data_IF_217263415401
#
_entry.id   IF_217263415401
#
_cell.length_a   1.000
_cell.length_b   1.000
_cell.length_c   1.000
_cell.angle_alpha   90.00
_cell.angle_beta   90.00
_cell.angle_gamma   90.00
#
_symmetry.space_group_name_H-M   'P 1'
#
loop_
_entity.id
_entity.type
_entity.pdbx_description
1 polymer ?
#
# COMPACT_ATOMS: atom_id res chain seq x y z
N UNK A 1 8.44 -2.19 -23.46
CA UNK A 1 8.74 -2.41 -21.91
C UNK A 1 8.36 -1.52 -21.34
N UNK A 2 8.71 0.25 -21.51
CA UNK A 2 7.57 1.36 -20.69
C UNK A 2 6.28 1.09 -20.75
N UNK A 3 5.47 0.83 -22.02
CA UNK A 3 4.76 0.63 -22.22
C UNK A 3 3.71 -0.36 -21.25
N UNK A 4 4.19 -1.22 -20.79
CA UNK A 4 3.11 -2.91 -20.32
C UNK A 4 3.67 -2.21 -18.73
N UNK A 5 4.17 -1.50 -18.21
CA UNK A 5 4.43 -0.26 -16.54
C UNK A 5 3.47 0.66 -17.09
N UNK A 6 3.38 1.33 -17.74
CA UNK A 6 2.38 2.57 -17.94
C UNK A 6 0.59 1.77 -17.75
N UNK A 7 0.49 0.26 -18.33
CA UNK A 7 -0.75 -0.25 -18.48
C UNK A 7 -0.76 -1.29 -17.31
N UNK A 8 -0.11 -1.86 -16.70
CA UNK A 8 -0.13 -2.97 -15.37
C UNK A 8 -0.47 -2.51 -14.12
N UNK A 9 -0.11 -1.09 -13.89
CA UNK A 9 -0.42 -0.39 -12.61
C UNK A 9 -1.63 0.14 -12.53
N UNK A 10 -2.31 1.35 -13.41
CA UNK A 10 -3.64 1.42 -13.96
C UNK A 10 -4.43 0.43 -14.03
N UNK A 11 -4.48 -0.57 -15.11
CA UNK A 11 -5.09 -1.73 -15.01
C UNK A 11 -5.58 -2.42 -13.95
N UNK A 12 -4.61 -2.57 -12.73
CA UNK A 12 -4.45 -3.00 -11.21
C UNK A 12 -5.18 -2.28 -10.50
N UNK A 13 -5.00 -1.03 -10.77
CA UNK A 13 -5.91 0.00 -9.82
C UNK A 13 -7.18 0.00 -10.11
N UNK A 14 -7.66 -0.09 -11.30
CA UNK A 14 -9.18 -0.03 -11.68
C UNK A 14 -9.74 -2.31 -11.76
N UNK A 15 -8.49 -2.82 -11.81
CA UNK A 15 -8.97 -4.22 -11.08
C UNK A 15 -8.83 -4.19 -9.45
N UNK A 16 -8.58 -3.58 -8.90
CA UNK A 16 -8.49 -3.88 -7.24
C UNK A 16 -10.06 -2.66 -6.60
N UNK A 17 -10.22 -1.86 -7.55
CA UNK A 17 -11.43 -0.86 -6.95
C UNK A 17 -12.46 -1.65 -7.66
N UNK A 18 -12.96 -2.40 -8.62
CA UNK A 18 -13.66 -2.97 -8.76
C UNK A 18 -13.88 -4.26 -8.06
N UNK A 19 -12.63 -5.17 -7.74
CA UNK A 19 -12.54 -6.34 -6.92
C UNK A 19 -13.35 -6.27 -5.35
N UNK A 20 -12.58 -5.30 -5.03
CA UNK A 20 -12.89 -4.85 -3.37
C UNK A 20 -14.27 -3.89 -3.27
N UNK A 21 -14.90 -3.59 -4.69
CA UNK A 21 -16.18 -2.75 -4.48
C UNK A 21 -17.51 -3.80 -4.17
N UNK A 22 -17.34 -5.25 -3.87
CA UNK A 22 -17.95 -6.33 -3.63
C UNK A 22 -17.84 -6.52 -1.66
N UNK A 23 -16.65 -5.70 -1.31
CA UNK A 23 -16.91 -5.84 0.16
C UNK A 23 -17.70 -4.82 1.01
N UNK A 24 -18.05 -5.19 1.96
CA UNK A 24 -19.59 -4.84 2.70
C UNK A 24 -18.85 -3.45 3.42
N UNK A 25 -17.83 -3.01 2.81
CA UNK A 25 -16.96 -1.79 3.49
C UNK A 25 -16.96 -0.68 3.13
N UNK A 26 -17.35 -0.07 1.43
CA UNK A 26 -17.64 0.49 0.71
C UNK A 26 -18.89 0.18 0.12
N UNK A 27 -20.38 0.74 0.57
CA UNK A 27 -21.27 0.72 -0.11
C UNK A 27 -21.71 1.46 -1.28
N UNK A 28 -20.53 2.25 -1.65
CA UNK A 28 -20.67 3.14 -2.67
C UNK A 28 -19.62 2.74 -3.48
N UNK A 29 -19.68 2.17 -5.09
CA UNK A 29 -18.91 1.92 -5.59
C UNK A 29 -17.96 3.45 -6.43
N UNK A 30 -19.14 4.45 -5.91
CA UNK A 30 -18.44 5.99 -6.75
C UNK A 30 -17.15 6.19 -5.76
N UNK A 31 -17.55 6.35 -4.42
CA UNK A 31 -16.62 6.68 -3.30
C UNK A 31 -15.27 6.16 -3.58
N UNK A 32 -15.12 4.80 -3.68
CA UNK A 32 -14.00 4.49 -3.74
C UNK A 32 -12.88 4.51 -5.28
N UNK A 33 -13.95 4.96 -6.68
CA UNK A 33 -13.63 5.65 -7.65
C UNK A 33 -12.77 7.01 -7.30
N UNK A 34 -14.02 7.90 -6.97
CA UNK A 34 -13.62 9.49 -6.37
C UNK A 34 -11.99 9.35 -5.56
N UNK A 35 -12.22 8.14 -4.64
CA UNK A 35 -10.80 8.67 -3.53
C UNK A 35 -9.83 7.48 -4.26
N UNK A 36 -9.55 6.68 -4.86
CA UNK A 36 -8.63 6.21 -6.26
C UNK A 36 -8.05 7.38 -6.96
N UNK A 37 -8.66 8.10 -7.41
CA UNK A 37 -8.83 9.34 -8.52
C UNK A 37 -8.13 10.21 -7.88
N UNK A 38 -8.23 10.62 -6.38
CA UNK A 38 -7.42 11.74 -5.26
C UNK A 38 -6.24 11.28 -5.67
N UNK A 39 -6.17 10.05 -5.36
CA UNK A 39 -4.38 9.28 -4.46
C UNK A 39 -3.77 9.40 -6.33
N UNK A 40 -4.19 9.33 -7.39
CA UNK A 40 -3.66 10.07 -8.91
C UNK A 40 -3.31 11.28 -8.91
N UNK A 41 -4.17 11.80 -8.80
CA UNK A 41 -3.99 13.54 -8.39
C UNK A 41 -2.79 13.56 -7.51
N UNK A 42 -2.59 13.19 -6.22
CA UNK A 42 -1.75 13.46 -5.52
C UNK A 42 -0.18 12.74 -5.87
N UNK A 43 -0.04 11.34 -6.56
CA UNK A 43 1.29 10.65 -7.03
C UNK A 43 1.51 12.28 -8.37
N UNK A 44 0.57 12.17 -9.57
CA UNK A 44 0.72 13.10 -10.11
C UNK A 44 1.68 14.57 -9.58
N UNK A 45 0.98 15.07 -8.82
CA UNK A 45 1.41 16.23 -7.98
C UNK A 45 2.70 16.08 -7.88
N UNK A 46 2.90 15.12 -6.64
CA UNK A 46 4.04 14.79 -6.47
C UNK A 46 5.31 14.34 -7.14
N UNK A 47 4.79 13.89 -8.36
CA UNK A 47 5.88 13.50 -9.74
C UNK A 47 6.36 14.94 -9.84
N UNK A 48 5.42 15.29 -10.17
CA UNK A 48 5.55 17.06 -11.05
C UNK A 48 6.61 17.91 -9.52
N UNK A 49 6.63 17.72 -8.82
CA UNK A 49 7.38 18.21 -7.62
C UNK A 49 8.63 18.00 -7.97
N UNK A 50 8.84 16.63 -7.47
CA UNK A 50 10.17 15.41 -7.38
C UNK A 50 11.00 15.84 -8.80
N UNK A 51 10.15 15.94 -10.11
CA UNK A 51 11.28 16.59 -11.48
C UNK A 51 11.34 18.26 -11.40
N UNK A 52 10.52 18.75 -11.02
CA UNK A 52 10.66 20.31 -10.88
C UNK A 52 11.90 20.15 -9.91
N UNK A 53 12.21 19.92 -8.53
CA UNK A 53 13.22 20.06 -7.38
C UNK A 53 13.80 19.03 -7.78
N UNK A 54 14.43 18.41 -9.13
CA UNK A 54 15.46 17.92 -9.55
C UNK A 54 15.96 17.17 -8.10
N UNK A 55 14.96 16.81 -7.13
CA UNK A 55 15.55 16.04 -5.46
C UNK A 55 16.71 15.17 -5.78
N UNK A 56 17.99 15.36 -5.31
CA UNK A 56 18.86 14.49 -6.21
C UNK A 56 18.88 13.70 -5.01
N UNK A 57 18.56 12.98 -4.54
CA UNK A 57 18.38 11.97 -3.52
C UNK A 57 19.34 10.72 -3.19
N UNK A 58 20.44 11.02 -4.18
CA UNK A 58 21.89 9.66 -3.81
C UNK A 58 22.80 10.34 -2.66
N UNK A 59 22.62 10.96 -1.97
CA UNK A 59 23.68 10.93 -1.02
C UNK A 59 24.62 9.66 -0.94
N UNK A 60 25.79 9.82 -1.53
CA UNK A 60 27.11 8.85 -2.01
C UNK A 60 27.62 8.28 -0.69
N UNK A 61 27.04 7.43 0.28
CA UNK A 61 27.79 7.17 1.16
C UNK A 61 26.59 5.36 1.37
N UNK A 62 27.51 4.52 0.41
CA UNK A 62 27.69 3.01 -0.03
C UNK A 62 27.17 2.34 0.81
N UNK A 63 26.60 2.44 2.33
CA UNK A 63 26.50 1.74 3.66
C UNK A 63 24.62 1.31 3.11
N UNK A 64 24.56 -0.05 3.63
CA UNK A 64 23.10 0.04 3.83
C UNK A 64 22.35 0.47 4.69
N UNK A 65 22.69 0.87 5.75
CA UNK A 65 21.70 1.68 6.48
C UNK A 65 21.44 3.09 5.82
N UNK A 66 22.28 3.93 4.89
CA UNK A 66 21.93 5.03 4.28
C UNK A 66 21.05 4.94 3.23
N UNK A 67 21.20 3.78 2.96
CA UNK A 67 20.51 3.53 1.11
C UNK A 67 18.85 3.25 1.41
N UNK A 68 18.87 2.47 3.06
CA UNK A 68 18.11 1.69 3.49
C UNK A 68 17.07 3.15 3.90
N UNK A 69 17.25 4.03 4.74
CA UNK A 69 16.66 5.17 5.27
C UNK A 69 16.54 6.08 4.37
N UNK A 70 17.11 6.45 2.82
CA UNK A 70 16.84 6.65 1.82
C UNK A 70 15.96 6.41 1.66
N UNK A 71 16.10 5.29 0.83
CA UNK A 71 14.55 4.49 0.02
C UNK A 71 13.33 4.60 0.86
N UNK A 72 13.21 4.35 2.84
CA UNK A 72 12.45 4.51 3.13
C UNK A 72 11.71 5.67 3.50
N UNK A 73 12.35 6.88 3.64
CA UNK A 73 11.97 8.19 3.58
C UNK A 73 11.34 8.26 2.29
N UNK A 74 12.13 8.08 1.18
CA UNK A 74 11.34 8.96 -0.43
C UNK A 74 10.69 7.97 -0.30
N UNK A 75 10.03 6.48 -0.81
CA UNK A 75 9.33 6.15 -1.29
C UNK A 75 8.31 5.12 -0.72
N UNK A 76 8.59 5.28 0.65
CA UNK A 76 7.30 4.86 1.97
C UNK A 76 6.99 6.28 2.78
N UNK A 77 8.11 6.59 3.38
CA UNK A 77 7.70 7.32 4.69
C UNK A 77 6.30 8.43 4.01
N UNK A 78 7.41 9.50 2.87
CA UNK A 78 6.49 10.96 2.00
C UNK A 78 5.57 10.45 1.75
N UNK A 79 5.35 9.36 0.66
CA UNK A 79 3.93 8.89 0.06
C UNK A 79 2.76 8.71 1.35
N UNK A 80 3.28 7.46 1.87
CA UNK A 80 2.32 7.62 3.22
C UNK A 80 1.65 8.94 4.23
N UNK A 81 2.56 9.96 4.10
CA UNK A 81 2.33 10.68 4.88
C UNK A 81 1.13 11.85 3.52
N UNK A 82 1.91 11.86 2.97
CA UNK A 82 1.08 12.55 1.55
C UNK A 82 -0.28 12.32 1.16
N UNK A 83 -0.53 10.66 1.63
CA UNK A 83 -1.84 9.95 1.45
C UNK A 83 -2.02 9.99 2.53
N UNK A 84 -1.65 10.51 3.64
CA UNK A 84 -2.29 10.54 4.91
C UNK A 84 -3.03 11.35 4.95
N UNK A 85 -1.98 12.17 5.59
CA UNK A 85 -2.24 13.81 6.01
C UNK A 85 -3.90 14.67 5.31
N UNK A 86 -3.58 14.28 3.91
CA UNK A 86 -5.00 15.27 3.20
C UNK A 86 -6.50 14.52 3.77
N UNK A 87 -6.26 13.08 4.14
CA UNK A 87 -7.08 12.73 4.50
C UNK A 87 -7.57 13.00 6.37
N UNK A 88 -6.82 13.10 6.61
CA UNK A 88 -6.98 13.54 8.30
C UNK A 88 -7.33 15.13 8.79
N UNK A 89 -7.22 16.25 7.59
CA UNK A 89 -7.57 17.30 7.68
C UNK A 89 -8.87 17.57 6.67
N UNK A 90 -9.07 17.27 5.78
CA UNK A 90 -10.50 17.42 4.93
C UNK A 90 -11.25 16.26 5.58
N UNK A 91 -11.47 15.35 6.25
CA UNK A 91 -12.55 14.41 6.77
C UNK A 91 -12.38 14.46 7.79
N UNK A 92 -13.89 14.47 8.74
CA UNK A 92 -14.07 14.56 10.03
C UNK A 92 -14.84 13.09 10.47
N UNK A 93 -13.99 12.21 9.69
CA UNK A 93 -14.88 10.92 9.69
C UNK A 93 -14.26 10.41 11.00
N UNK A 94 -14.45 8.90 11.20
CA UNK A 94 -13.70 8.30 12.42
C UNK A 94 -12.50 7.84 12.07
N UNK A 95 -11.57 7.27 12.89
CA UNK A 95 -10.18 6.97 12.21
C UNK A 95 -10.07 5.86 11.14
N UNK A 96 -11.51 4.91 11.95
CA UNK A 96 -10.92 3.20 11.00
C UNK A 96 -11.83 3.92 9.75
N UNK A 97 -12.43 4.88 9.33
CA UNK A 97 -12.80 4.90 8.24
C UNK A 97 -12.09 5.67 7.18
N UNK A 98 -10.84 6.72 8.26
CA UNK A 98 -9.45 7.52 7.49
C UNK A 98 -9.00 6.17 7.28
N UNK A 99 -8.57 5.15 8.19
CA UNK A 99 -7.40 4.13 7.57
C UNK A 99 -8.27 3.64 6.36
N UNK A 100 -9.31 3.20 6.28
CA UNK A 100 -10.28 2.24 4.82
C UNK A 100 -9.83 3.03 3.52
N UNK A 101 -10.08 4.68 3.88
CA UNK A 101 -10.09 5.32 2.96
C UNK A 101 -8.71 5.62 2.34
N UNK A 102 -7.36 5.91 3.48
CA UNK A 102 -6.24 5.89 2.94
C UNK A 102 -5.72 4.35 2.05
N UNK A 103 -6.02 3.56 2.16
CA UNK A 103 -5.48 2.56 1.24
C UNK A 103 -5.86 2.75 -0.27
N UNK A 104 -7.42 3.13 -0.40
CA UNK A 104 -7.65 3.36 -2.15
C UNK A 104 -7.09 4.86 -2.56
N UNK A 105 -6.41 5.35 -1.31
CA UNK A 105 -5.65 6.75 -2.24
C UNK A 105 -4.03 6.06 -2.71
N UNK A 106 -4.11 5.39 -1.35
CA UNK A 106 -2.32 4.99 -1.15
C UNK A 106 -2.55 4.11 -2.58
N UNK A 107 -3.13 3.39 -3.06
CA UNK A 107 -3.32 2.30 -4.36
C UNK A 107 -3.17 3.66 -5.67
N UNK A 108 -4.01 4.42 -5.21
CA UNK A 108 -3.82 5.81 -6.77
C UNK A 108 -2.85 6.03 -6.87
N UNK A 109 -1.96 6.64 -5.98
CA UNK A 109 -0.56 7.61 -5.80
C UNK A 109 0.59 6.67 -6.38
N UNK A 110 0.50 5.27 -5.92
CA UNK A 110 1.60 4.10 -6.20
C UNK A 110 1.72 4.13 -7.77
N UNK A 111 0.17 4.21 -8.65
CA UNK A 111 -0.31 3.67 -10.27
C UNK A 111 0.86 4.84 -10.54
N UNK A 112 1.00 6.04 -9.94
CA UNK A 112 1.73 7.26 -10.77
C UNK A 112 3.35 7.38 -10.68
N UNK A 113 3.32 7.20 -9.19
CA UNK A 113 4.62 6.99 -8.43
C UNK A 113 5.55 6.25 -9.19
N UNK A 114 4.91 4.82 -9.05
CA UNK A 114 6.20 3.65 -9.94
C UNK A 114 6.41 3.81 -10.94
N UNK A 115 5.76 4.13 -11.58
CA UNK A 115 5.97 3.95 -13.15
C UNK A 115 7.26 5.09 -13.60
N UNK A 116 6.86 6.28 -12.65
CA UNK A 116 8.05 7.12 -12.56
C UNK A 116 8.75 7.58 -12.22
N UNK A 117 9.36 6.60 -11.04
CA UNK A 117 10.75 6.88 -10.36
C UNK A 117 11.53 5.22 -11.16
N UNK A 118 10.63 4.45 -11.65
CA UNK A 118 11.39 3.73 -12.70
C UNK A 118 11.94 3.99 -14.17
N UNK A 119 11.32 5.17 -14.51
CA UNK A 119 11.46 5.49 -15.72
C UNK A 119 12.66 7.05 -15.64
N UNK A 120 12.93 7.82 -14.94
CA UNK A 120 13.71 8.79 -14.18
C UNK A 120 15.00 8.10 -13.43
N UNK A 121 15.27 7.07 -12.29
CA UNK A 121 15.33 7.29 -11.93
C UNK A 121 16.55 5.66 -12.08
N UNK A 122 16.42 5.07 -13.21
CA UNK A 122 17.46 4.12 -13.62
C UNK A 122 17.87 4.18 -14.87
N UNK A 123 19.21 4.22 -15.14
CA UNK A 123 19.15 4.26 -16.70
C UNK A 123 19.76 2.69 -17.16
N UNK A 124 19.56 1.63 -16.27
CA UNK A 124 19.42 0.38 -17.17
C UNK A 124 18.08 -0.11 -16.11
N UNK A 125 17.22 -0.86 -16.82
CA UNK A 125 15.94 -0.97 -16.76
C UNK A 125 16.43 -2.96 -16.35
N UNK A 126 16.61 -3.32 -14.80
CA UNK A 126 17.06 -4.64 -14.77
C UNK A 126 15.30 -5.11 -14.87
N UNK A 127 15.05 -6.59 -14.43
CA UNK A 127 14.12 -7.78 -14.76
C UNK A 127 13.89 -7.06 -13.06
N UNK A 128 14.34 -7.04 -12.05
CA UNK A 128 13.90 -6.63 -10.38
C UNK A 128 13.05 -5.31 -10.79
N UNK A 129 13.69 -4.22 -11.28
CA UNK A 129 12.74 -3.18 -11.53
C UNK A 129 11.12 -2.56 -11.95
N UNK A 130 11.60 -3.65 -13.01
CA UNK A 130 10.21 -4.28 -13.91
C UNK A 130 8.89 -4.95 -13.58
N UNK A 131 9.41 -5.81 -12.46
CA UNK A 131 8.39 -7.27 -12.52
C UNK A 131 8.52 -7.19 -10.81
N UNK A 132 9.69 -7.30 -10.30
CA UNK A 132 9.64 -7.26 -8.94
C UNK A 132 9.13 -6.22 -8.05
N UNK A 133 9.50 -4.79 -8.29
CA UNK A 133 9.45 -4.04 -7.58
C UNK A 133 7.61 -3.91 -7.29
N UNK A 134 7.11 -3.46 -9.00
CA UNK A 134 5.74 -3.06 -8.77
C UNK A 134 4.94 -3.81 -7.63
N UNK A 135 5.48 -5.47 -7.70
CA UNK A 135 4.74 -6.64 -7.62
C UNK A 135 5.32 -6.46 -5.64
N UNK A 136 6.29 -6.04 -4.96
CA UNK A 136 6.51 -5.28 -4.20
C UNK A 136 5.71 -4.17 -3.21
N UNK A 137 5.15 -3.25 -3.81
CA UNK A 137 4.75 -2.03 -3.62
C UNK A 137 3.41 -2.47 -3.89
N UNK A 138 2.78 -3.45 -4.48
CA UNK A 138 1.50 -3.83 -4.15
C UNK A 138 0.96 -4.78 -3.29
N UNK A 139 1.90 -5.76 -3.03
CA UNK A 139 2.32 -6.52 -1.81
C UNK A 139 1.80 -5.87 -0.77
N UNK A 140 2.51 -4.54 -0.71
CA UNK A 140 2.70 -2.84 0.50
C UNK A 140 1.10 -2.85 0.38
N UNK A 141 0.33 -2.40 -0.55
CA UNK A 141 -0.67 -1.84 -0.22
C UNK A 141 -1.81 -2.98 0.17
N UNK A 142 -1.42 -4.55 -0.24
CA UNK A 142 -2.42 -5.10 0.06
C UNK A 142 -2.58 -5.75 1.78
N UNK A 143 -1.22 -5.43 2.21
CA UNK A 143 -0.57 -5.84 3.17
C UNK A 143 -1.28 -4.96 4.55
N UNK A 144 -0.88 -3.83 3.97
CA UNK A 144 -1.57 -2.69 4.88
C UNK A 144 -3.19 -2.75 4.50
N UNK A 145 -3.90 -3.01 3.72
CA UNK A 145 -5.51 -3.01 3.67
C UNK A 145 -5.97 -4.37 4.88
N UNK A 146 -5.05 -5.66 4.62
CA UNK A 146 -5.59 -6.28 5.08
C UNK A 146 -5.47 -6.37 6.35
N UNK A 147 -3.64 -5.43 7.12
CA UNK A 147 -3.39 -5.67 8.60
C UNK A 147 -4.70 -4.47 8.73
N UNK A 148 -4.78 -3.39 8.34
CA UNK A 148 -5.81 -2.48 8.81
C UNK A 148 -7.91 -3.20 9.24
N UNK A 149 -7.85 -4.34 8.32
CA UNK A 149 -8.88 -4.31 8.03
C UNK A 149 -8.64 -5.90 9.39
N UNK A 150 -8.11 -6.42 9.48
CA UNK A 150 -7.54 -7.19 11.04
C UNK A 150 -7.53 -6.33 12.13
N UNK A 151 -7.28 -4.91 12.10
CA UNK A 151 -7.31 -4.15 13.16
C UNK A 151 -8.26 -3.63 13.88
N UNK A 152 -8.99 -3.60 13.02
CA UNK A 152 -10.27 -2.66 13.01
C UNK A 152 -11.81 -3.99 13.83
N UNK A 153 -11.50 -5.23 13.11
CA UNK A 153 -12.30 -6.48 13.88
C UNK A 153 -11.75 -6.68 15.19
N UNK A 154 -9.94 -6.53 15.67
CA UNK A 154 -9.38 -6.64 16.66
C UNK A 154 -10.28 -5.44 17.69
N UNK A 155 -10.36 -4.22 17.42
CA UNK A 155 -10.55 -3.17 18.55
C UNK A 155 -12.38 -3.06 18.28
N UNK A 156 -12.84 -4.09 17.56
CA UNK A 156 -14.34 -4.18 18.15
C UNK A 156 -14.43 -5.18 18.91
N UNK A 157 -14.07 -6.47 18.57
CA UNK A 157 -14.06 -7.14 19.57
C UNK A 157 -13.33 -7.32 21.10
N UNK A 158 -12.44 -6.16 21.28
CA UNK A 158 -12.08 -5.48 22.57
C UNK A 158 -10.67 -6.79 22.78
N UNK A 159 -10.53 -7.61 21.77
CA UNK A 159 -9.36 -8.14 21.81
C UNK A 159 -8.00 -8.24 22.06
N UNK A 160 -7.31 -8.81 23.40
CA UNK A 160 -5.83 -8.53 23.36
C UNK A 160 -4.72 -8.88 22.45
N UNK A 161 -5.16 -9.71 21.22
CA UNK A 161 -4.04 -10.06 19.92
C UNK A 161 -4.31 -8.79 19.45
N UNK A 162 -5.01 -7.53 19.23
CA UNK A 162 -5.10 -6.15 18.23
C UNK A 162 -3.49 -5.43 19.04
N UNK A 163 -3.03 -5.98 19.62
CA UNK A 163 -1.97 -5.03 19.78
C UNK A 163 -0.73 -6.06 19.08
N UNK A 164 -0.73 -7.33 19.31
CA UNK A 164 0.49 -8.24 18.77
C UNK A 164 0.36 -8.08 17.20
N UNK A 165 -0.99 -7.99 16.35
CA UNK A 165 -0.75 -6.98 15.10
C UNK A 165 0.01 -5.98 14.44
N UNK A 166 0.23 -4.91 15.57
CA UNK A 166 1.34 -3.65 15.40
C UNK A 166 2.87 -4.22 14.94
N UNK A 167 3.72 -5.02 15.58
CA UNK A 167 4.72 -4.99 15.12
C UNK A 167 4.90 -6.33 13.56
N UNK A 168 3.66 -6.83 13.25
CA UNK A 168 3.69 -7.27 12.07
C UNK A 168 3.65 -6.28 10.99
N UNK A 169 2.64 -5.54 11.20
CA UNK A 169 2.41 -4.19 10.68
C UNK A 169 4.22 -3.77 10.21
N UNK A 170 4.34 -3.00 10.97
CA UNK A 170 6.16 -2.55 10.74
C UNK A 170 6.72 -3.73 10.22
N UNK A 171 6.96 -4.47 10.27
CA UNK A 171 7.64 -5.48 9.77
C UNK A 171 7.14 -5.10 8.19
N UNK A 172 6.52 -5.74 7.87
CA UNK A 172 5.90 -5.83 6.01
C UNK A 172 5.44 -4.23 5.70
N UNK A 173 6.25 -3.10 6.65
CA UNK A 173 6.13 -2.60 6.03
C UNK A 173 7.32 -1.77 5.20
N UNK A 174 7.79 -2.40 5.80
CA UNK A 174 9.40 -2.11 5.43
C UNK A 174 10.39 -3.14 4.86
N UNK A 175 9.89 -4.24 5.07
CA UNK A 175 10.41 -5.55 4.41
C UNK A 175 10.53 -5.25 2.77
N UNK A 176 9.81 -4.57 1.72
CA UNK A 176 10.04 -4.10 0.61
C UNK A 176 11.54 -2.96 0.74
N UNK A 177 11.76 -2.51 0.98
CA UNK A 177 12.38 -1.41 1.20
C UNK A 177 13.73 -2.27 1.42
N UNK A 178 13.91 -2.93 2.96
CA UNK A 178 15.11 -4.08 2.49
C UNK A 178 15.28 -5.31 1.40
N UNK A 179 14.13 -5.55 1.02
CA UNK A 179 14.49 -6.40 -0.26
C UNK A 179 15.41 -5.29 -1.48
N UNK A 180 14.57 -4.30 -1.01
CA UNK A 180 15.29 -3.44 -2.12
C UNK A 180 16.82 -2.85 -2.56
N UNK A 181 16.86 -2.61 -1.27
CA UNK A 181 18.26 -2.41 -0.52
C UNK A 181 19.28 -3.27 -0.71
N UNK A 182 18.95 -4.51 -0.42
CA UNK A 182 19.69 -5.48 -0.71
C UNK A 182 20.02 -5.93 -2.25
N UNK A 183 18.64 -5.80 -3.19
CA UNK A 183 19.00 -6.02 -4.86
C UNK A 183 20.22 -4.88 -5.09
N UNK A 184 20.11 -3.15 -4.42
CA UNK A 184 20.65 -2.31 -5.16
C UNK A 184 22.19 -2.52 -4.83
N UNK A 185 22.69 -2.61 -3.38
CA UNK A 185 23.62 -2.85 -3.12
C UNK A 185 24.49 -4.43 -4.10
N UNK A 186 23.80 -5.11 -4.31
CA UNK A 186 24.28 -6.11 -5.17
C UNK A 186 24.45 -7.66 -4.33
N UNK A 187 23.78 -7.48 -3.07
CA UNK A 187 23.56 -8.80 -2.51
C UNK A 187 22.83 -10.32 -3.17
N UNK A 188 23.30 -11.52 -3.16
CA UNK A 188 23.25 -12.77 -3.72
C UNK A 188 21.35 -12.81 -4.29
N UNK A 189 21.20 -12.80 -5.16
CA UNK A 189 20.08 -13.54 -6.10
C UNK A 189 19.20 -13.88 -5.06
N UNK A 190 19.86 -14.97 -4.38
CA UNK A 190 18.84 -16.56 -3.39
C UNK A 190 18.74 -15.27 -2.11
N UNK A 191 19.03 -14.13 -1.83
CA UNK A 191 18.92 -13.77 -0.37
C UNK A 191 17.72 -12.68 -0.63
N UNK A 192 18.02 -11.85 -1.91
CA UNK A 192 16.47 -11.03 -2.17
C UNK A 192 15.58 -11.22 -2.59
N UNK A 193 15.57 -12.36 -3.63
CA UNK A 193 14.52 -13.28 -4.21
C UNK A 193 13.74 -14.37 -3.13
N UNK A 194 14.39 -15.33 -2.53
CA UNK A 194 13.74 -15.88 -1.28
C UNK A 194 13.19 -14.75 -0.22
N UNK A 195 13.04 -13.23 -0.11
CA UNK A 195 12.94 -12.29 0.91
C UNK A 195 11.60 -12.12 -0.06
N UNK A 196 11.67 -11.59 -1.09
CA UNK A 196 10.83 -11.44 -2.03
C UNK A 196 9.49 -12.13 -1.89
N UNK A 197 9.73 -13.69 -2.45
CA UNK A 197 8.84 -14.78 -2.70
C UNK A 197 7.99 -15.13 -1.14
N UNK A 198 8.79 -14.93 0.10
CA UNK A 198 8.04 -14.79 1.29
C UNK A 198 6.89 -13.66 1.59
N UNK A 199 7.33 -12.35 1.08
CA UNK A 199 6.96 -11.18 1.32
C UNK A 199 5.65 -11.20 0.49
N UNK A 200 5.92 -11.28 -0.85
CA UNK A 200 4.27 -11.55 -1.94
C UNK A 200 3.51 -12.72 -1.07
N UNK A 201 4.01 -14.04 -0.87
CA UNK A 201 3.44 -15.25 -0.46
C UNK A 201 2.51 -14.77 0.80
N UNK A 202 3.27 -13.82 1.77
CA UNK A 202 2.30 -13.56 2.65
C UNK A 202 1.70 -12.43 2.29
N UNK A 203 1.79 -11.19 1.63
CA UNK A 203 0.97 -10.51 1.23
C UNK A 203 -0.37 -10.91 0.25
N UNK A 204 -0.07 -11.71 -0.29
CA UNK A 204 -0.94 -12.11 -1.78
C UNK A 204 -2.40 -13.53 -1.20
N UNK A 205 -1.76 -13.89 -0.64
CA UNK A 205 -1.88 -15.98 0.27
C UNK A 205 -2.36 -15.10 1.63
N UNK A 206 -1.27 -15.05 2.20
CA UNK A 206 -1.59 -15.31 3.97
C UNK A 206 -2.49 -14.61 4.51
N UNK A 207 -2.03 -12.85 4.02
CA UNK A 207 -2.82 -11.92 4.82
C UNK A 207 -4.67 -12.13 4.25
N UNK A 208 -4.46 -12.26 3.04
CA UNK A 208 -6.15 -12.12 2.28
C UNK A 208 -6.98 -12.91 2.51
N UNK A 209 -6.15 -14.59 2.94
CA UNK A 209 -6.72 -15.41 3.75
C UNK A 209 -7.30 -15.03 4.97
N UNK A 210 -6.20 -14.96 5.99
CA UNK A 210 -6.62 -14.18 7.55
C UNK A 210 -7.72 -13.54 7.69
N UNK A 211 -7.96 -12.19 6.77
CA UNK A 211 -8.90 -11.59 6.96
C UNK A 211 -9.71 -11.33 6.23
N UNK A 212 -10.22 -12.61 5.31
CA UNK A 212 -11.88 -12.73 4.70
C UNK A 212 -12.64 -12.67 5.79
N UNK A 213 -13.70 -11.45 5.42
CA UNK A 213 -14.66 -11.77 6.43
C UNK A 213 -15.72 -12.74 6.20
N UNK A 214 -15.37 -13.08 7.40
CA UNK A 214 -17.02 -14.39 7.69
C UNK A 214 -17.72 -14.13 6.97
N UNK A 215 -18.23 -14.81 5.96
CA UNK A 215 -19.60 -14.10 5.44
C UNK A 215 -20.88 -14.31 6.29
N UNK A 216 -21.25 -12.77 6.23
CA UNK A 216 -22.26 -12.73 7.20
C UNK A 216 -23.72 -12.47 6.45
N UNK A 217 -24.19 -14.02 7.11
CA UNK A 217 -25.31 -14.23 7.52
C UNK A 217 -25.74 -13.69 9.13
N UNK A 218 -25.07 -13.13 9.91
CA UNK A 218 -24.85 -12.80 11.48
C UNK A 218 -24.58 -11.47 11.56
N UNK A 219 -24.25 -10.83 10.70
CA UNK A 219 -23.50 -9.46 11.18
C UNK A 219 -25.26 -8.31 10.64
N UNK A 220 -26.12 -8.56 9.60
CA UNK A 220 -27.09 -7.44 9.68
C UNK A 220 -28.55 -8.04 10.25
N UNK A 221 -28.44 -9.18 11.12
CA UNK A 221 -29.61 -9.48 11.97
C UNK A 221 -28.99 -8.69 13.17
N UNK A 222 -28.12 -8.26 13.72
CA UNK A 222 -27.96 -7.66 15.04
C UNK A 222 -28.09 -5.72 14.83
N UNK A 223 -27.47 -5.52 13.86
CA UNK A 223 -27.93 -4.09 13.33
C UNK A 223 -29.61 -3.41 12.72
N UNK A 224 -30.19 -4.22 12.66
CA UNK A 224 -31.25 -4.24 12.28
C UNK A 224 -32.41 -4.52 13.54
N UNK A 225 -31.85 -5.23 14.81
CA UNK A 225 -31.90 -5.70 16.33
C UNK A 225 -32.10 -4.47 17.23
N UNK A 226 -30.88 -3.62 17.03
CA UNK A 226 -30.49 -2.77 17.89
C UNK A 226 -31.67 -0.90 17.48
N UNK A 227 -31.95 -1.43 16.53
CA UNK A 227 -32.69 0.29 15.98
C UNK A 227 -34.08 0.01 15.97
N UNK A 228 -34.83 -1.06 16.52
CA UNK A 228 -35.91 -0.93 16.97
C UNK A 228 -36.52 -1.03 18.45
N UNK A 229 -35.56 -0.67 19.23
CA UNK A 229 -35.82 -0.67 20.61
C UNK A 229 -35.14 0.20 21.10
N UNK A 230 -35.99 1.33 20.44
CA UNK A 230 -35.89 2.64 22.09
C UNK A 230 -37.56 3.54 20.75
#
# INVERSE_FOLDING_TARGET
>A
MKLFMLILFPVAALFLTKGFSKDILFPNKYAARFLGFCGLLLGTLYCAFDWIFLLPVRFAVYNFGSEFISLCISELIIPIVLCFVPLFLLFNEPFLYKLKTFTYVLFGFYTIQLPYLITIRYETLSPFLLFLRPLLQLGLCISIYCLFASFAKSCKKKSPNSILNIPIIFIMFILPTIIETAWFLGADIQIWATLSIIYLSLSFVVFPILTQPIRNSDFYKNETAEKFID
#
